data_IF_157585690608
#
_entry.id   IF_157585690608
#
_cell.length_a   1.000
_cell.length_b   1.000
_cell.length_c   1.000
_cell.angle_alpha   90.00
_cell.angle_beta   90.00
_cell.angle_gamma   90.00
#
_symmetry.space_group_name_H-M   'P 1'
#
loop_
_entity.id
_entity.type
_entity.pdbx_description
1 polymer ?
#
# COMPACT_ATOMS: atom_id res chain seq x y z
N UNK A 1 -21.32 11.15 1.31
CA UNK A 1 -19.72 11.03 1.55
C UNK A 1 -19.44 10.38 3.12
N UNK A 2 -20.61 11.20 4.09
CA UNK A 2 -20.23 10.41 5.72
C UNK A 2 -20.23 8.68 5.53
N UNK A 3 -21.67 8.22 4.85
CA UNK A 3 -21.83 7.00 5.07
C UNK A 3 -20.94 6.10 4.19
N UNK A 4 -20.31 6.34 3.08
CA UNK A 4 -18.89 6.08 2.81
C UNK A 4 -18.13 5.59 4.07
N UNK A 5 -17.80 6.74 4.25
CA UNK A 5 -16.99 6.89 5.51
C UNK A 5 -16.95 5.70 6.76
N UNK A 6 -18.09 5.64 7.26
CA UNK A 6 -18.63 4.82 8.26
C UNK A 6 -18.92 3.30 7.71
N UNK A 7 -19.27 3.05 6.47
CA UNK A 7 -19.20 1.54 5.75
C UNK A 7 -17.56 1.13 5.73
N UNK A 8 -16.86 2.41 5.27
CA UNK A 8 -15.07 2.21 5.48
C UNK A 8 -14.63 1.71 6.63
N UNK A 9 -15.17 2.59 7.72
CA UNK A 9 -14.51 2.05 9.48
C UNK A 9 -15.22 0.84 9.93
N UNK A 10 -16.38 0.87 9.78
CA UNK A 10 -16.97 -0.98 9.92
C UNK A 10 -16.12 -1.95 8.95
N UNK A 11 -15.83 -1.91 7.84
CA UNK A 11 -15.03 -3.17 7.29
C UNK A 11 -13.51 -2.91 7.55
N UNK A 12 -12.99 -2.21 8.25
CA UNK A 12 -11.66 -1.90 8.62
C UNK A 12 -11.23 -1.77 10.11
N UNK A 13 -12.78 -2.23 10.66
CA UNK A 13 -12.01 -2.08 11.97
C UNK A 13 -11.75 -0.78 12.21
N UNK A 14 -11.89 0.37 11.95
CA UNK A 14 -11.45 1.81 12.23
C UNK A 14 -12.15 2.74 13.58
N UNK A 15 -11.84 2.53 14.54
CA UNK A 15 -12.25 3.50 15.59
C UNK A 15 -11.39 4.78 16.28
N UNK A 16 -11.89 5.72 16.23
CA UNK A 16 -11.00 7.13 16.52
C UNK A 16 -11.26 7.56 17.78
N UNK A 17 -10.48 8.34 18.53
CA UNK A 17 -10.63 8.51 19.99
C UNK A 17 -11.75 9.60 20.34
N UNK A 18 -11.80 10.29 19.40
CA UNK A 18 -12.95 11.44 19.66
C UNK A 18 -13.79 12.11 18.07
N UNK A 19 -14.60 12.88 18.64
CA UNK A 19 -15.76 13.24 18.01
C UNK A 19 -14.45 14.44 16.43
N UNK A 20 -13.83 14.89 17.16
CA UNK A 20 -12.68 15.87 16.75
C UNK A 20 -11.74 15.76 15.75
N UNK A 21 -11.04 14.49 16.21
CA UNK A 21 -10.66 13.28 15.36
C UNK A 21 -11.16 12.51 14.30
N UNK A 22 -12.36 12.38 14.60
CA UNK A 22 -13.25 11.87 13.22
C UNK A 22 -13.11 12.82 12.44
N UNK A 23 -13.60 13.86 12.59
CA UNK A 23 -14.66 15.20 11.62
C UNK A 23 -12.54 15.29 11.13
N UNK A 24 -11.71 15.45 11.35
CA UNK A 24 -10.70 15.67 10.56
C UNK A 24 -10.08 14.86 9.34
N UNK A 25 -10.54 13.29 10.00
CA UNK A 25 -10.41 12.25 9.07
C UNK A 25 -11.61 11.68 8.24
N UNK A 26 -12.36 12.70 8.60
CA UNK A 26 -13.93 12.46 6.98
C UNK A 26 -13.45 13.51 6.57
N UNK A 27 -12.59 14.73 7.11
CA UNK A 27 -12.04 15.62 5.59
C UNK A 27 -11.21 15.03 4.71
N UNK A 28 -10.00 14.25 5.36
CA UNK A 28 -9.13 13.61 4.68
C UNK A 28 -9.43 12.56 4.03
N UNK A 29 -10.71 11.99 4.68
CA UNK A 29 -11.50 10.89 3.61
C UNK A 29 -12.10 11.34 2.19
N UNK A 30 -13.04 12.34 2.56
CA UNK A 30 -13.45 13.01 1.35
C UNK A 30 -12.31 13.43 0.32
N UNK A 31 -11.47 14.52 0.46
CA UNK A 31 -10.63 15.17 -0.59
C UNK A 31 -9.54 13.59 -1.09
N UNK A 32 -9.61 12.46 -0.36
CA UNK A 32 -8.55 11.44 -0.83
C UNK A 32 -9.58 10.54 -1.92
N UNK A 33 -11.12 10.56 -1.64
CA UNK A 33 -12.02 10.19 -2.03
C UNK A 33 -12.29 10.49 -4.06
N UNK A 34 -12.35 12.08 -3.00
CA UNK A 34 -12.59 12.85 -4.87
C UNK A 34 -11.56 12.62 -5.48
N UNK A 35 -10.18 12.73 -5.24
CA UNK A 35 -8.73 12.18 -6.07
C UNK A 35 -8.68 11.01 -6.72
N UNK A 36 -9.24 10.35 -6.29
CA UNK A 36 -9.53 8.51 -6.74
C UNK A 36 -10.40 8.76 -7.51
N UNK A 37 -11.83 9.24 -7.35
CA UNK A 37 -12.83 9.63 -8.43
C UNK A 37 -11.96 10.27 -9.64
N UNK A 38 -11.85 11.56 -9.32
CA UNK A 38 -11.36 12.61 -10.25
C UNK A 38 -9.96 11.54 -11.01
N UNK A 39 -9.24 10.51 -10.57
CA UNK A 39 -8.08 10.12 -11.32
C UNK A 39 -8.49 9.15 -12.30
N UNK A 40 -9.56 8.21 -11.65
CA UNK A 40 -9.92 7.22 -12.42
C UNK A 40 -10.96 7.34 -13.55
N UNK A 41 -11.14 9.20 -13.72
CA UNK A 41 -12.26 9.11 -14.56
C UNK A 41 -11.29 9.83 -15.20
N UNK A 42 -10.50 10.02 -15.19
CA UNK A 42 -9.36 10.79 -16.23
C UNK A 42 -8.56 9.79 -17.20
N UNK A 43 -8.33 8.59 -16.64
CA UNK A 43 -8.08 7.15 -17.56
C UNK A 43 -6.79 7.00 -18.13
N UNK A 44 -6.05 8.22 -18.33
CA UNK A 44 -4.83 8.34 -18.57
C UNK A 44 -3.31 7.37 -18.28
N UNK A 45 -3.74 6.39 -17.00
CA UNK A 45 -3.02 5.87 -16.33
C UNK A 45 -3.23 4.27 -16.46
N UNK A 46 -1.97 3.10 -17.01
CA UNK A 46 -2.50 1.86 -16.61
C UNK A 46 -3.01 1.00 -15.52
N UNK A 47 -3.32 2.24 -14.34
CA UNK A 47 -3.77 1.43 -13.02
C UNK A 47 -5.30 2.51 -12.37
N UNK A 48 -5.81 2.26 -11.46
CA UNK A 48 -7.17 2.41 -10.47
C UNK A 48 -6.19 3.02 -9.43
N UNK A 49 -7.61 3.44 -8.93
CA UNK A 49 -7.34 3.96 -7.47
C UNK A 49 -8.54 3.28 -6.36
N UNK A 50 -8.20 2.86 -5.43
CA UNK A 50 -9.17 2.29 -4.91
C UNK A 50 -9.57 2.93 -3.03
N UNK A 51 -10.54 2.71 -2.90
CA UNK A 51 -10.49 3.72 -1.00
C UNK A 51 -10.55 1.81 -0.36
N UNK A 52 -9.63 2.41 0.20
CA UNK A 52 -8.64 1.28 1.13
C UNK A 52 -8.44 1.52 2.73
N UNK A 53 -7.74 1.18 3.30
CA UNK A 53 -7.97 0.79 5.04
C UNK A 53 -7.06 2.35 5.01
N UNK A 54 -6.16 3.21 4.10
CA UNK A 54 -5.36 3.85 4.19
C UNK A 54 -6.06 5.40 3.62
N UNK A 55 -7.07 5.42 3.24
CA UNK A 55 -7.60 6.55 2.40
C UNK A 55 -8.00 7.84 3.57
N UNK A 56 -8.21 7.87 4.83
CA UNK A 56 -8.38 8.60 6.01
C UNK A 56 -6.76 8.98 6.72
N UNK A 57 -5.51 8.36 5.90
CA UNK A 57 -4.43 8.98 6.18
C UNK A 57 -3.94 10.44 5.41
N UNK A 58 -3.35 10.92 5.84
CA UNK A 58 -2.41 12.28 4.95
C UNK A 58 -1.31 10.53 4.24
N UNK A 59 -0.27 11.38 3.34
CA UNK A 59 0.36 10.79 2.86
C UNK A 59 2.02 10.97 3.91
N UNK A 60 1.93 11.82 4.51
CA UNK A 60 3.19 12.05 5.65
C UNK A 60 3.22 10.84 6.99
N UNK A 61 1.21 10.72 7.07
CA UNK A 61 1.34 9.93 8.22
C UNK A 61 0.84 8.34 7.63
N UNK A 62 1.06 8.11 6.48
CA UNK A 62 1.07 7.08 5.72
C UNK A 62 2.62 6.60 5.66
N UNK A 63 3.43 7.44 5.16
CA UNK A 63 4.74 7.49 5.43
C UNK A 63 5.31 7.21 6.73
N UNK A 64 4.91 8.00 7.45
CA UNK A 64 6.00 7.94 9.21
C UNK A 64 5.32 6.32 9.39
N UNK A 65 3.88 5.91 9.36
CA UNK A 65 3.08 4.64 10.03
C UNK A 65 3.46 3.17 9.28
N UNK A 66 3.68 3.37 7.52
CA UNK A 66 4.09 1.76 6.66
C UNK A 66 5.18 1.68 6.16
N UNK A 67 6.17 2.69 6.19
CA UNK A 67 7.45 3.14 5.38
C UNK A 67 8.76 2.61 6.39
N UNK A 68 8.88 1.49 6.70
CA UNK A 68 9.86 1.25 7.31
C UNK A 68 11.56 0.95 6.97
N UNK A 69 11.09 1.16 5.78
CA UNK A 69 13.02 1.14 5.29
C UNK A 69 13.78 1.85 5.54
N UNK A 70 14.98 1.78 6.16
CA UNK A 70 15.98 2.71 6.45
C UNK A 70 17.10 2.30 5.70
N UNK A 71 17.68 2.61 4.52
CA UNK A 71 18.46 2.50 3.85
C UNK A 71 20.28 2.72 4.27
N UNK A 72 20.68 2.01 5.27
CA UNK A 72 21.56 1.88 5.89
C UNK A 72 23.16 2.91 4.65
N UNK A 73 23.70 3.50 5.17
CA UNK A 73 24.73 4.47 4.86
C UNK A 73 26.05 3.82 4.97
N UNK A 74 26.54 2.63 5.69
CA UNK A 74 27.75 1.57 5.31
C UNK A 74 27.39 0.93 4.04
N UNK A 75 28.77 0.76 3.43
CA UNK A 75 29.25 0.26 2.61
C UNK A 75 28.74 -1.65 2.42
N UNK A 76 27.18 -1.74 2.10
CA UNK A 76 27.20 -3.42 2.29
C UNK A 76 28.10 -3.98 1.90
N UNK A 77 29.03 -5.05 2.39
CA UNK A 77 29.90 -5.41 2.21
C UNK A 77 29.25 -6.57 1.08
N UNK A 78 29.63 -6.11 -0.32
CA UNK A 78 28.99 -6.87 -1.54
C UNK A 78 29.81 -8.40 -1.25
N UNK A 79 28.49 -9.38 -1.40
CA UNK A 79 29.09 -10.84 -1.22
C UNK A 79 29.64 -10.39 -2.74
N UNK A 80 31.45 -10.89 -2.76
CA UNK A 80 32.08 -11.13 -3.91
C UNK A 80 31.77 -12.33 -4.76
N UNK A 81 30.94 -13.61 -4.18
CA UNK A 81 30.12 -14.33 -4.79
C UNK A 81 29.08 -14.06 -5.85
N UNK A 82 29.73 -14.33 -7.21
CA UNK A 82 28.51 -14.35 -8.62
C UNK A 82 27.72 -15.09 -8.00
N UNK A 83 26.53 -14.26 -8.42
CA UNK A 83 25.19 -14.98 -8.49
C UNK A 83 25.01 -16.13 -9.02
N UNK A 84 24.61 -17.11 -8.46
CA UNK A 84 24.66 -18.52 -8.96
C UNK A 84 24.58 -18.84 -9.93
N UNK A 85 22.78 -18.62 -10.47
CA UNK A 85 21.91 -18.41 -12.22
C UNK A 85 22.67 -17.73 -12.92
N UNK A 86 23.65 -16.91 -12.80
CA UNK A 86 23.91 -16.47 -13.80
C UNK A 86 23.73 -16.36 -15.00
N UNK A 87 24.36 -17.49 -15.62
CA UNK A 87 23.95 -18.18 -17.00
C UNK A 87 22.93 -18.88 -17.54
N UNK A 88 21.69 -18.86 -16.86
CA UNK A 88 19.99 -19.83 -17.26
C UNK A 88 19.70 -18.69 -18.11
N UNK A 89 19.79 -19.52 -19.56
CA UNK A 89 19.18 -18.93 -20.77
C UNK A 89 17.62 -19.13 -21.10
N UNK A 90 17.41 -20.42 -20.41
CA UNK A 90 15.58 -20.75 -20.35
C UNK A 90 14.93 -20.03 -19.75
N UNK A 91 14.07 -18.89 -20.09
CA UNK A 91 13.55 -18.63 -18.85
C UNK A 91 12.01 -18.19 -19.33
N UNK A 92 11.04 -18.72 -19.14
CA UNK A 92 9.66 -18.00 -19.12
C UNK A 92 9.42 -16.70 -19.36
N UNK A 93 8.48 -16.81 -20.51
CA UNK A 93 8.21 -14.73 -20.76
C UNK A 93 7.20 -14.26 -19.60
N UNK A 94 6.85 -15.39 -18.72
CA UNK A 94 5.64 -14.58 -17.72
C UNK A 94 6.10 -16.17 -16.40
N UNK A 95 6.34 -15.65 -15.26
CA UNK A 95 6.57 -16.59 -13.98
C UNK A 95 5.21 -16.00 -12.74
N UNK A 96 4.82 -16.04 -12.26
CA UNK A 96 3.81 -16.15 -11.05
C UNK A 96 4.18 -17.28 -9.59
N UNK A 97 5.11 -16.94 -9.04
CA UNK A 97 5.07 -17.97 -7.55
C UNK A 97 4.01 -17.87 -7.01
N UNK A 98 2.80 -17.48 -6.80
CA UNK A 98 2.11 -17.77 -5.90
C UNK A 98 0.87 -19.33 -6.46
N UNK A 99 1.31 -19.41 -8.20
CA UNK A 99 1.12 -20.71 -8.62
C UNK A 99 1.97 -21.61 -8.19
N UNK A 100 2.95 -21.54 -7.74
CA UNK A 100 4.28 -22.48 -7.65
C UNK A 100 4.09 -22.69 -5.94
N UNK A 101 3.07 -22.19 -5.11
CA UNK A 101 3.07 -22.67 -3.74
C UNK A 101 4.48 -21.90 -2.53
N UNK A 102 5.00 -21.12 -3.74
CA UNK A 102 6.25 -20.25 -3.22
C UNK A 102 6.06 -19.28 -2.25
N UNK A 103 4.90 -18.85 -2.26
CA UNK A 103 4.12 -17.45 -1.54
C UNK A 103 3.14 -17.89 -0.64
N UNK A 104 3.26 -17.21 0.25
CA UNK A 104 2.47 -17.22 2.18
C UNK A 104 1.49 -16.43 1.47
N UNK A 105 0.30 -16.82 2.60
CA UNK A 105 -0.38 -15.40 2.93
C UNK A 105 -0.41 -14.37 3.22
N UNK A 106 -0.43 -13.35 2.16
CA UNK A 106 -0.43 -11.79 2.73
C UNK A 106 -0.63 -11.40 4.38
N UNK A 107 0.56 -10.82 5.22
CA UNK A 107 0.58 -10.68 6.07
C UNK A 107 0.61 -9.13 6.34
N UNK A 108 -0.59 -8.49 7.12
CA UNK A 108 -0.20 -6.99 7.94
C UNK A 108 0.64 -6.96 9.38
N UNK A 109 2.13 -6.52 8.80
CA UNK A 109 3.39 -6.39 9.33
C UNK A 109 2.97 -5.05 10.31
N UNK A 110 1.72 -4.62 10.74
CA UNK A 110 1.77 -3.60 11.80
C UNK A 110 0.27 -3.98 12.45
N UNK A 111 0.64 -4.54 13.21
CA UNK A 111 -0.60 -4.78 14.13
C UNK A 111 0.50 -5.10 15.67
#
# INVERSE_FOLDING_TARGET
MWERHEQRMARHGRVYQDDAEKERRFSIFKNNVDFIESFNKDGNKPYTLAINAFVDLTIEEFKASRNGYKRSSSPRQVSTKPFRYEHVTAVPSSMDWRKKGAVMPIKDCWE
#
